data_IF_851348530324
#
_entry.id   IF_851348530324
#
_cell.length_a   1.000
_cell.length_b   1.000
_cell.length_c   1.000
_cell.angle_alpha   90.00
_cell.angle_beta   90.00
_cell.angle_gamma   90.00
#
_symmetry.space_group_name_H-M   'P 1'
#
loop_
_entity.id
_entity.type
_entity.pdbx_description
1 polymer ?
#
# COMPACT_ATOMS: atom_id res chain seq x y z
N UNK A 1 59.42 -61.91 4.80
CA UNK A 1 59.26 -60.18 4.68
C UNK A 1 58.20 -59.39 4.63
N UNK A 2 57.78 -58.80 5.56
CA UNK A 2 57.12 -57.51 5.66
C UNK A 2 55.56 -57.99 6.06
N UNK A 3 55.24 -57.02 7.11
CA UNK A 3 54.17 -56.75 7.62
C UNK A 3 53.44 -55.88 6.58
N UNK A 4 52.12 -55.78 7.12
CA UNK A 4 51.83 -54.26 6.63
C UNK A 4 50.31 -54.35 7.57
N UNK A 5 49.72 -53.59 8.69
CA UNK A 5 48.11 -53.96 8.93
C UNK A 5 47.34 -52.51 7.85
N UNK A 6 45.85 -53.23 7.67
CA UNK A 6 44.87 -51.66 7.97
C UNK A 6 43.24 -52.16 7.91
N UNK A 7 42.91 -52.26 9.43
CA UNK A 7 41.89 -51.34 9.55
C UNK A 7 40.82 -51.35 8.90
N UNK A 8 39.49 -51.79 10.07
CA UNK A 8 38.18 -51.81 9.66
C UNK A 8 37.49 -50.23 9.29
N UNK A 9 36.39 -50.33 8.33
CA UNK A 9 35.68 -48.95 8.54
C UNK A 9 34.39 -49.43 8.08
N UNK A 10 33.10 -49.06 8.98
CA UNK A 10 31.82 -49.31 7.98
C UNK A 10 31.42 -48.18 6.99
N UNK A 11 31.02 -48.45 6.36
CA UNK A 11 30.41 -47.25 5.40
C UNK A 11 29.17 -47.77 5.56
N UNK A 12 28.39 -46.33 7.00
CA UNK A 12 27.33 -45.83 6.93
C UNK A 12 26.62 -44.98 5.62
N UNK A 13 26.00 -45.26 4.47
CA UNK A 13 25.82 -44.88 3.29
C UNK A 13 24.00 -44.45 3.67
N UNK A 14 23.80 -43.05 3.91
CA UNK A 14 22.79 -42.73 4.47
C UNK A 14 21.96 -42.66 3.41
N UNK A 15 20.48 -42.82 3.60
CA UNK A 15 19.25 -42.63 2.97
C UNK A 15 19.36 -41.16 2.61
N UNK A 16 19.43 -40.16 1.86
CA UNK A 16 19.39 -39.21 1.74
C UNK A 16 18.04 -38.98 1.03
N UNK A 17 16.49 -38.43 2.27
CA UNK A 17 15.09 -38.02 1.19
C UNK A 17 15.41 -37.04 -0.31
N UNK A 18 15.26 -37.64 -0.83
CA UNK A 18 15.14 -36.41 -1.96
C UNK A 18 14.29 -35.38 -1.66
N UNK A 19 14.21 -34.01 -1.32
CA UNK A 19 13.61 -33.18 -1.25
C UNK A 19 12.80 -32.87 -2.49
N UNK A 20 11.75 -32.62 -2.61
CA UNK A 20 11.13 -32.31 -3.58
C UNK A 20 11.03 -30.79 -3.49
N UNK A 21 11.77 -29.72 -4.17
CA UNK A 21 11.34 -28.46 -3.76
C UNK A 21 9.86 -27.62 -4.20
N UNK A 22 8.97 -28.17 -3.59
CA UNK A 22 7.52 -27.58 -3.37
C UNK A 22 7.58 -26.13 -3.16
N UNK A 23 7.42 -25.03 -4.04
CA UNK A 23 7.16 -23.59 -3.57
C UNK A 23 5.99 -23.45 -3.09
N UNK A 24 6.01 -23.78 -1.68
CA UNK A 24 5.24 -23.29 -0.83
C UNK A 24 5.65 -21.87 0.03
N UNK A 25 4.23 -21.01 0.09
CA UNK A 25 4.29 -19.80 0.36
C UNK A 25 4.82 -19.65 1.82
N UNK A 26 5.92 -19.44 2.27
CA UNK A 26 6.40 -18.69 3.34
C UNK A 26 5.93 -17.82 4.02
N UNK A 27 4.13 -18.52 4.52
CA UNK A 27 3.58 -16.94 5.38
C UNK A 27 4.30 -17.15 6.72
N UNK A 28 5.14 -16.54 6.99
CA UNK A 28 5.16 -16.31 8.81
C UNK A 28 4.59 -16.12 9.50
N UNK A 29 3.25 -16.68 10.01
CA UNK A 29 2.91 -16.72 11.13
C UNK A 29 3.60 -17.67 11.82
N UNK A 30 4.40 -16.82 12.79
CA UNK A 30 5.51 -17.28 13.95
C UNK A 30 4.24 -17.96 15.14
N UNK A 31 3.12 -18.38 15.34
CA UNK A 31 2.66 -18.55 16.48
C UNK A 31 2.65 -18.17 17.78
N UNK A 32 3.49 -17.16 17.70
CA UNK A 32 3.45 -16.28 19.29
C UNK A 32 2.82 -15.62 19.42
N UNK A 33 2.20 -15.80 20.82
CA UNK A 33 1.80 -15.20 21.55
C UNK A 33 2.73 -13.75 21.97
N UNK A 34 3.24 -13.01 21.16
CA UNK A 34 3.84 -11.94 21.18
C UNK A 34 3.06 -10.98 22.08
N UNK A 35 3.92 -9.93 22.91
CA UNK A 35 3.12 -8.92 23.79
C UNK A 35 2.28 -8.32 22.95
N UNK A 36 0.81 -7.84 23.06
CA UNK A 36 -0.36 -7.65 22.83
C UNK A 36 0.28 -6.14 22.27
N UNK A 37 0.06 -5.77 20.54
CA UNK A 37 0.96 -4.93 19.86
C UNK A 37 0.66 -3.14 20.76
N UNK A 38 1.70 -2.95 21.09
CA UNK A 38 1.31 -1.60 22.00
C UNK A 38 0.74 -0.66 21.13
N UNK A 39 0.08 0.84 21.48
CA UNK A 39 -0.11 1.38 20.71
C UNK A 39 0.97 2.39 20.12
N UNK A 40 0.75 2.27 18.66
CA UNK A 40 2.35 3.46 18.71
C UNK A 40 2.35 4.37 18.67
N UNK A 41 3.35 4.85 19.34
CA UNK A 41 3.79 6.14 19.81
C UNK A 41 4.20 7.35 19.09
N UNK A 42 4.07 6.92 17.56
CA UNK A 42 4.00 8.22 16.91
C UNK A 42 3.38 7.36 15.42
N UNK A 43 2.79 8.11 14.17
CA UNK A 43 2.22 8.02 13.16
C UNK A 43 3.19 7.10 11.79
N UNK A 44 4.42 6.73 12.37
CA UNK A 44 5.22 6.68 11.53
C UNK A 44 5.01 5.10 12.14
N UNK A 45 5.44 4.76 13.27
CA UNK A 45 5.02 3.34 13.68
C UNK A 45 3.58 3.02 13.32
N UNK A 46 2.33 3.80 13.86
CA UNK A 46 0.79 3.47 13.07
C UNK A 46 0.92 3.07 11.81
N UNK A 47 1.79 3.72 10.25
CA UNK A 47 2.15 2.83 9.11
C UNK A 47 2.58 1.58 9.10
N UNK A 48 2.83 1.26 9.45
CA UNK A 48 4.38 0.19 9.83
C UNK A 48 4.22 -1.00 10.41
N UNK A 49 2.64 -0.38 11.35
CA UNK A 49 2.28 -1.50 11.98
C UNK A 49 0.83 -1.96 11.65
N UNK A 50 0.07 -0.79 11.76
CA UNK A 50 -1.08 -1.30 10.81
C UNK A 50 -1.61 -0.65 9.75
N UNK A 51 -0.95 -0.46 8.81
CA UNK A 51 -1.06 -0.08 7.38
C UNK A 51 -1.00 -1.56 6.13
N UNK A 52 -1.26 -1.32 5.21
CA UNK A 52 -1.62 -2.30 4.76
C UNK A 52 0.32 -3.40 4.59
N UNK A 53 -0.26 -4.53 4.70
CA UNK A 53 1.04 -5.26 5.19
C UNK A 53 2.10 -5.79 4.06
N UNK A 54 2.95 -5.79 3.60
CA UNK A 54 3.97 -5.95 2.86
C UNK A 54 3.81 -7.80 2.76
N UNK A 55 3.32 -8.27 1.80
CA UNK A 55 4.01 -9.67 1.11
C UNK A 55 5.15 -9.74 0.38
N UNK A 56 5.82 -10.75 0.81
CA UNK A 56 7.18 -10.98 0.36
C UNK A 56 7.62 -12.18 -0.32
N UNK A 57 7.64 -12.30 -1.86
CA UNK A 57 7.60 -13.45 -3.01
C UNK A 57 9.38 -13.78 -3.00
N UNK A 58 9.92 -15.16 -2.50
CA UNK A 58 11.23 -15.54 -2.92
C UNK A 58 11.71 -15.77 -4.32
N UNK A 59 11.87 -15.75 -5.10
CA UNK A 59 11.85 -16.43 -6.55
C UNK A 59 12.76 -16.55 -7.23
N UNK A 60 13.05 -17.94 -8.35
CA UNK A 60 14.28 -18.07 -9.12
C UNK A 60 14.45 -17.29 -10.53
N UNK A 61 15.11 -15.75 -10.48
CA UNK A 61 14.63 -15.01 -11.52
C UNK A 61 14.94 -15.84 -13.52
N UNK A 62 15.84 -16.62 -12.99
CA UNK A 62 15.99 -17.37 -14.76
C UNK A 62 14.75 -18.04 -15.19
N UNK A 63 13.44 -17.99 -14.59
CA UNK A 63 12.23 -18.89 -15.41
C UNK A 63 10.83 -17.21 -15.28
N UNK A 64 9.99 -17.89 -15.65
CA UNK A 64 9.26 -17.32 -16.00
C UNK A 64 7.99 -17.28 -14.31
N UNK A 65 7.90 -16.41 -13.86
CA UNK A 65 7.35 -16.50 -12.20
C UNK A 65 5.89 -15.74 -12.42
N UNK A 66 5.02 -16.48 -11.33
CA UNK A 66 3.45 -16.08 -11.13
C UNK A 66 3.06 -16.38 -9.66
N UNK A 67 2.94 -14.82 -9.45
CA UNK A 67 2.00 -14.90 -7.72
C UNK A 67 0.79 -14.40 -7.98
N UNK A 68 0.45 -15.05 -6.44
CA UNK A 68 -1.32 -13.88 -6.40
C UNK A 68 -0.93 -13.44 -4.79
N UNK A 69 -1.25 -12.14 -4.89
CA UNK A 69 -1.09 -11.92 -3.31
C UNK A 69 -2.61 -11.82 -2.66
N UNK A 70 -2.36 -11.60 -1.31
CA UNK A 70 -3.03 -12.08 -0.67
C UNK A 70 -4.87 -11.42 -1.03
N UNK A 71 -4.79 -10.10 -1.63
CA UNK A 71 -6.09 -9.65 -1.48
C UNK A 71 -6.55 -10.14 -3.75
N UNK A 72 -5.69 -11.18 -4.20
CA UNK A 72 -5.93 -11.92 -5.50
C UNK A 72 -5.50 -10.83 -6.61
N UNK A 73 -4.64 -9.99 -6.38
CA UNK A 73 -3.50 -9.54 -7.60
C UNK A 73 -3.03 -10.39 -8.46
N UNK A 74 -3.18 -11.11 -9.57
CA UNK A 74 -1.45 -11.55 -9.96
C UNK A 74 -0.31 -11.02 -10.24
N UNK A 75 0.52 -11.00 -10.08
CA UNK A 75 1.68 -10.70 -10.38
C UNK A 75 2.29 -11.73 -11.47
N UNK A 76 3.04 -11.33 -12.80
CA UNK A 76 3.70 -12.13 -13.62
C UNK A 76 4.71 -11.17 -14.11
N UNK A 77 6.24 -12.09 -14.08
CA UNK A 77 7.32 -11.71 -14.12
C UNK A 77 8.32 -12.59 -15.28
N UNK A 78 8.58 -11.95 -16.13
CA UNK A 78 9.18 -12.95 -17.30
C UNK A 78 10.35 -13.71 -16.69
N UNK A 79 10.88 -14.76 -17.33
CA UNK A 79 12.50 -14.82 -17.07
C UNK A 79 13.37 -13.77 -17.31
N UNK A 80 14.61 -14.05 -16.58
CA UNK A 80 15.21 -12.54 -16.96
C UNK A 80 15.15 -11.55 -16.58
N UNK A 81 14.19 -11.17 -16.26
CA UNK A 81 13.98 -9.69 -16.37
C UNK A 81 14.38 -8.82 -15.62
N UNK A 82 15.39 -9.13 -14.66
CA UNK A 82 16.18 -8.03 -13.57
C UNK A 82 18.08 -8.24 -13.89
N UNK A 83 18.43 -7.00 -14.06
CA UNK A 83 19.58 -6.88 -14.77
C UNK A 83 20.25 -6.55 -13.49
N UNK A 84 21.67 -6.26 -12.47
CA UNK A 84 22.66 -5.73 -12.47
C UNK A 84 23.65 -5.54 -12.73
N UNK A 85 23.75 -4.05 -12.92
CA UNK A 85 25.53 -4.01 -13.94
C UNK A 85 25.63 -4.51 -15.36
N UNK A 86 24.13 -4.45 -15.74
CA UNK A 86 24.03 -4.94 -17.67
C UNK A 86 24.12 -6.59 -17.50
N UNK A 87 24.12 -7.34 -15.95
CA UNK A 87 24.07 -8.47 -15.72
C UNK A 87 23.19 -9.06 -15.70
N UNK A 88 22.36 -10.27 -15.77
CA UNK A 88 21.01 -10.76 -15.67
C UNK A 88 21.08 -11.33 -14.28
N UNK A 89 20.30 -10.55 -12.98
CA UNK A 89 20.66 -11.52 -11.78
C UNK A 89 19.95 -13.07 -11.83
N UNK A 90 20.91 -14.06 -11.66
CA UNK A 90 20.92 -15.55 -11.58
C UNK A 90 20.81 -15.87 -10.30
N UNK A 91 20.68 -15.20 -8.90
CA UNK A 91 20.58 -15.64 -7.40
C UNK A 91 19.47 -15.19 -7.32
N UNK A 92 18.83 -16.08 -6.32
CA UNK A 92 17.35 -15.91 -5.58
C UNK A 92 16.91 -14.45 -5.72
N UNK A 93 15.62 -13.74 -6.01
CA UNK A 93 15.23 -12.43 -6.11
C UNK A 93 14.09 -12.51 -4.95
N UNK A 94 13.80 -11.26 -3.95
CA UNK A 94 12.99 -11.12 -3.10
C UNK A 94 12.13 -10.08 -4.04
N UNK A 95 10.58 -10.62 -4.21
CA UNK A 95 9.42 -9.46 -4.18
C UNK A 95 8.88 -8.94 -3.12
N UNK A 96 8.96 -7.67 -2.52
CA UNK A 96 8.13 -6.87 -1.88
C UNK A 96 6.70 -6.40 -2.57
N UNK A 97 5.28 -6.59 -2.12
CA UNK A 97 4.83 -6.31 -2.80
C UNK A 97 3.17 -5.53 -1.60
N UNK A 98 2.68 -5.29 -2.10
CA UNK A 98 1.25 -4.25 -1.09
C UNK A 98 0.11 -4.44 -1.68
N UNK A 99 -0.94 -4.45 -1.11
CA UNK A 99 -2.21 -4.12 -2.06
C UNK A 99 -3.24 -3.52 -1.02
N UNK A 100 -3.41 -2.04 -1.53
CA UNK A 100 -4.97 -1.04 -0.56
C UNK A 100 -6.07 -1.29 -1.93
N UNK A 101 -7.17 -1.93 -0.86
CA UNK A 101 -8.11 -1.91 -1.87
C UNK A 101 -9.47 -1.06 -1.37
N UNK A 102 -9.22 -1.13 0.00
CA UNK A 102 -10.80 -0.94 0.94
C UNK A 102 -9.90 0.54 1.86
N UNK A 103 -11.13 1.30 1.92
CA UNK A 103 -10.57 2.69 2.48
C UNK A 103 -10.17 2.66 3.82
N UNK A 104 -10.07 1.64 5.09
CA UNK A 104 -9.37 1.45 6.42
C UNK A 104 -8.05 1.61 5.86
N UNK A 105 -7.25 0.64 4.67
CA UNK A 105 -6.10 0.44 4.49
C UNK A 105 -5.59 2.19 3.57
N UNK A 106 -6.19 2.59 3.01
CA UNK A 106 -6.05 4.06 2.34
C UNK A 106 -5.33 4.71 3.49
N UNK A 107 -6.71 4.72 4.82
CA UNK A 107 -6.07 5.63 5.78
C UNK A 107 -4.77 5.07 6.94
N UNK A 108 -4.68 3.71 7.04
CA UNK A 108 -3.59 3.33 7.97
C UNK A 108 -2.45 3.46 6.92
N UNK A 109 -2.32 3.25 6.03
CA UNK A 109 -1.37 3.42 4.97
C UNK A 109 -0.65 4.82 4.56
N UNK A 110 -1.55 5.52 4.77
CA UNK A 110 -1.89 7.40 4.33
C UNK A 110 -1.91 7.35 3.23
N UNK A 111 -1.92 6.49 2.53
CA UNK A 111 -2.07 6.47 0.75
C UNK A 111 -3.88 6.73 0.32
N UNK A 112 -3.86 8.09 0.56
CA UNK A 112 -5.44 9.32 0.12
C UNK A 112 -5.29 8.87 -1.45
N UNK A 113 -6.80 9.15 -2.21
CA UNK A 113 -7.06 8.57 -3.50
C UNK A 113 -7.32 10.18 -3.87
N UNK A 114 -6.25 10.63 -4.11
CA UNK A 114 -6.31 12.14 -4.44
C UNK A 114 -4.61 12.45 -5.37
N UNK A 115 -5.29 13.19 -6.80
CA UNK A 115 -4.40 13.70 -7.86
C UNK A 115 -4.39 15.12 -7.95
N UNK A 116 -3.19 16.20 -7.89
CA UNK A 116 -3.62 17.70 -8.07
C UNK A 116 -5.13 18.03 -7.19
N UNK A 117 -5.17 17.85 -5.84
CA UNK A 117 -6.56 18.30 -5.67
C UNK A 117 -7.59 18.10 -5.61
N UNK A 118 -7.35 17.01 -6.77
CA UNK A 118 -8.97 16.51 -7.05
C UNK A 118 -9.22 14.95 -6.44
N UNK A 119 -10.02 14.82 -6.63
CA UNK A 119 -10.61 13.22 -5.59
C UNK A 119 -10.63 11.85 -6.76
N UNK A 120 -10.24 11.13 -6.32
CA UNK A 120 -9.86 9.68 -7.17
C UNK A 120 -11.29 8.85 -6.54
N UNK A 121 -11.59 7.90 -7.63
CA UNK A 121 -12.33 6.64 -7.22
C UNK A 121 -11.22 5.37 -7.64
N UNK A 122 -10.93 4.48 -6.58
CA UNK A 122 -9.98 3.89 -7.04
C UNK A 122 -10.73 2.43 -6.71
N UNK A 123 -9.93 1.35 -7.78
CA UNK A 123 -10.11 0.45 -8.15
C UNK A 123 -9.03 -0.51 -7.51
N UNK A 124 -8.21 0.35 -6.42
CA UNK A 124 -6.90 -0.03 -6.14
C UNK A 124 -5.39 0.11 -6.38
N UNK A 125 -4.56 0.17 -5.44
CA UNK A 125 -2.92 0.54 -5.55
C UNK A 125 -2.38 -0.41 -5.00
N UNK A 126 -1.12 -0.64 -5.63
CA UNK A 126 -0.47 -1.49 -5.48
C UNK A 126 1.30 -0.70 -5.04
N UNK A 127 1.70 -2.10 -4.36
CA UNK A 127 2.97 -1.52 -4.13
C UNK A 127 3.84 -3.00 -4.90
N UNK A 128 4.99 -2.27 -5.66
CA UNK A 128 5.92 -3.46 -6.21
C UNK A 128 7.15 -2.80 -6.05
N UNK A 129 7.60 -4.08 -6.03
CA UNK A 129 9.48 -3.80 -5.62
C UNK A 129 10.31 -5.06 -5.70
N UNK A 130 11.23 -5.03 -6.41
CA UNK A 130 12.09 -6.23 -6.45
C UNK A 130 13.33 -6.05 -5.94
N UNK A 131 13.86 -6.89 -4.87
CA UNK A 131 14.70 -6.80 -4.43
C UNK A 131 14.81 -5.14 -3.36
N UNK A 132 15.80 -5.03 -2.30
CA UNK A 132 16.23 -4.24 -1.49
C UNK A 132 17.35 -3.46 -1.64
N UNK A 133 17.92 -3.97 -3.01
CA UNK A 133 19.56 -3.33 -3.60
C UNK A 133 18.54 -2.71 -5.09
N UNK A 134 18.86 -1.61 -4.83
CA UNK A 134 18.17 -0.55 -5.67
C UNK A 134 19.51 -0.27 -7.13
N UNK A 135 20.53 -1.05 -7.08
CA UNK A 135 21.52 -1.62 -8.11
C UNK A 135 20.47 -2.20 -9.38
N UNK A 136 19.50 -3.21 -9.05
CA UNK A 136 18.65 -3.94 -9.74
C UNK A 136 17.93 -3.01 -10.02
N UNK A 137 17.83 -3.82 -11.80
CA UNK A 137 16.61 -2.65 -12.44
C UNK A 137 16.09 -4.31 -13.55
N UNK A 138 15.07 -3.15 -14.15
CA UNK A 138 14.49 -3.78 -15.49
C UNK A 138 15.10 -3.85 -16.55
N UNK A 139 15.48 -5.17 -17.12
CA UNK A 139 16.33 -5.04 -18.29
C UNK A 139 15.31 -4.60 -19.33
N UNK A 140 16.55 -3.87 -20.62
CA UNK A 140 15.47 -3.14 -21.09
C UNK A 140 14.79 -4.01 -22.02
N UNK A 141 12.94 -3.71 -22.01
CA UNK A 141 11.94 -3.94 -22.43
C UNK A 141 11.30 -5.04 -22.00
N UNK A 142 11.86 -5.73 -20.94
CA UNK A 142 11.03 -6.24 -19.78
C UNK A 142 10.15 -5.64 -19.52
N UNK A 143 9.07 -6.28 -18.73
CA UNK A 143 7.73 -5.68 -18.35
C UNK A 143 7.17 -6.73 -17.03
N UNK A 144 6.56 -5.93 -16.35
CA UNK A 144 6.19 -6.74 -15.42
C UNK A 144 4.58 -6.36 -15.70
N UNK A 145 3.73 -7.97 -15.46
CA UNK A 145 2.22 -7.39 -15.38
C UNK A 145 1.31 -7.66 -14.42
N UNK A 146 0.67 -6.83 -13.67
CA UNK A 146 -0.14 -6.89 -12.75
C UNK A 146 -1.86 -7.26 -13.06
N UNK A 147 -2.67 -8.40 -12.63
CA UNK A 147 -3.83 -8.55 -12.87
C UNK A 147 -4.36 -8.22 -11.52
N UNK A 148 -5.16 -6.94 -11.21
CA UNK A 148 -6.18 -6.36 -10.23
C UNK A 148 -7.44 -7.01 -10.19
N UNK A 149 -8.12 -7.25 -9.10
CA UNK A 149 -9.64 -7.29 -8.93
C UNK A 149 -10.40 -5.96 -9.21
N UNK A 150 -11.51 -6.11 -9.63
CA UNK A 150 -12.16 -4.71 -8.88
C UNK A 150 -13.17 -4.69 -7.63
N UNK A 151 -12.49 -4.09 -6.62
CA UNK A 151 -13.37 -3.93 -5.14
C UNK A 151 -14.57 -3.79 -5.31
N UNK A 152 -14.84 -4.29 -4.58
CA UNK A 152 -17.03 -4.36 -4.03
C UNK A 152 -17.63 -3.23 -4.60
N UNK A 153 -16.67 -1.84 -4.05
CA UNK A 153 -17.47 -0.42 -3.92
C UNK A 153 -16.95 0.32 -5.49
N UNK A 154 -16.60 -0.43 -6.18
CA UNK A 154 -16.33 0.68 -6.91
C UNK A 154 -17.52 0.39 -8.06
N UNK A 155 -18.24 2.01 -7.97
CA UNK A 155 -19.37 1.76 -9.02
C UNK A 155 -19.21 1.44 -10.47
N UNK A 156 -18.41 1.40 -11.03
CA UNK A 156 -17.82 1.08 -12.78
C UNK A 156 -16.66 1.47 -12.83
N UNK A 157 -15.80 0.28 -13.26
CA UNK A 157 -14.39 0.09 -13.71
C UNK A 157 -14.12 0.85 -15.00
N UNK A 158 -14.95 1.53 -15.33
CA UNK A 158 -14.74 2.37 -16.96
C UNK A 158 -13.73 3.39 -16.12
N UNK A 159 -13.31 3.90 -17.62
CA UNK A 159 -12.05 5.10 -17.53
C UNK A 159 -11.17 4.96 -16.21
N UNK A 160 -11.04 4.46 -15.86
CA UNK A 160 -9.75 3.78 -15.02
C UNK A 160 -8.64 4.38 -15.92
N UNK A 161 -7.42 4.89 -14.79
CA UNK A 161 -6.41 5.28 -15.69
C UNK A 161 -5.23 4.69 -14.84
N UNK A 162 -4.25 5.06 -15.58
CA UNK A 162 -2.50 4.71 -14.66
C UNK A 162 -2.04 6.11 -13.74
N UNK A 163 -2.23 5.55 -12.09
CA UNK A 163 -1.22 6.61 -11.54
C UNK A 163 -0.61 6.16 -11.05
N UNK A 164 0.81 7.06 -10.56
CA UNK A 164 1.74 6.49 -10.10
C UNK A 164 2.28 7.32 -9.00
N UNK A 165 3.15 6.69 -7.84
CA UNK A 165 4.03 7.43 -6.82
C UNK A 165 5.13 7.11 -6.61
N UNK A 166 6.20 8.03 -6.35
CA UNK A 166 7.78 7.91 -6.37
C UNK A 166 7.87 6.86 -4.88
N UNK A 167 8.93 6.23 -5.02
CA UNK A 167 9.13 5.37 -4.17
C UNK A 167 9.14 5.80 -2.99
N UNK A 168 8.06 4.92 -1.32
CA UNK A 168 8.25 4.95 -0.27
C UNK A 168 8.37 3.20 0.10
N UNK A 169 9.45 2.67 0.03
CA UNK A 169 9.53 1.44 -0.15
C UNK A 169 9.37 -0.04 1.24
N UNK A 170 9.66 1.37 2.40
CA UNK A 170 9.49 1.55 3.93
C UNK A 170 9.04 2.34 4.84
N UNK A 171 8.14 2.19 5.14
CA UNK A 171 7.95 3.00 6.45
C UNK A 171 6.96 4.32 5.93
N UNK A 172 6.14 4.32 4.98
CA UNK A 172 5.11 5.26 4.97
C UNK A 172 5.12 6.44 3.60
N UNK A 173 4.17 6.55 2.90
CA UNK A 173 4.07 7.84 2.42
C UNK A 173 4.31 8.91 3.11
N UNK A 174 4.90 10.14 2.16
CA UNK A 174 5.08 11.17 3.11
C UNK A 174 3.65 12.21 3.73
N UNK A 175 3.49 12.53 4.69
CA UNK A 175 2.81 12.83 5.54
C UNK A 175 1.60 13.42 4.26
N UNK A 176 1.93 14.20 3.47
CA UNK A 176 0.47 14.61 2.42
C UNK A 176 0.38 13.90 1.07
N UNK A 177 0.63 13.08 0.97
CA UNK A 177 0.99 12.15 -0.63
C UNK A 177 0.08 12.56 -1.03
N UNK A 178 0.26 12.39 -2.68
CA UNK A 178 -0.49 13.00 -3.61
C UNK A 178 -0.08 12.11 -4.95
N UNK A 179 -1.17 11.41 -5.83
CA UNK A 179 -0.61 10.70 -6.96
C UNK A 179 -0.65 11.32 -7.95
N UNK A 180 0.29 10.61 -8.55
CA UNK A 180 0.83 12.02 -10.24
C UNK A 180 0.18 10.81 -11.11
N UNK A 181 -0.49 11.50 -12.44
CA UNK A 181 -1.15 10.87 -13.29
C UNK A 181 -0.25 9.95 -14.29
N UNK A 182 0.06 8.92 -14.21
CA UNK A 182 0.81 8.39 -15.44
C UNK A 182 1.58 9.23 -16.49
N UNK A 183 2.63 9.60 -16.93
CA UNK A 183 2.59 10.06 -18.41
C UNK A 183 3.22 9.00 -19.36
N UNK A 184 2.40 8.39 -20.48
CA UNK A 184 2.40 8.17 -21.56
C UNK A 184 4.02 7.65 -21.87
N UNK A 185 4.83 8.45 -21.83
CA UNK A 185 6.24 8.67 -22.36
C UNK A 185 6.64 7.28 -21.28
N UNK A 186 6.33 6.95 -19.83
CA UNK A 186 6.99 5.92 -19.43
C UNK A 186 6.28 4.84 -19.93
N UNK A 187 5.81 4.68 -21.04
CA UNK A 187 5.84 3.10 -21.26
C UNK A 187 4.70 2.45 -20.34
N UNK A 188 4.29 2.49 -19.46
CA UNK A 188 3.30 1.54 -18.24
C UNK A 188 1.85 1.95 -18.80
N UNK A 189 1.21 0.81 -19.04
CA UNK A 189 0.20 0.70 -19.23
C UNK A 189 -1.17 0.50 -18.42
N UNK A 190 -2.39 0.67 -18.89
CA UNK A 190 -3.45 0.07 -17.91
C UNK A 190 -4.71 -0.42 -19.00
N UNK A 191 -5.03 -1.56 -19.26
CA UNK A 191 -6.55 -2.34 -19.51
C UNK A 191 -7.22 -2.66 -18.34
N UNK A 192 -8.79 -2.49 -19.06
CA UNK A 192 -9.98 -2.86 -18.17
C UNK A 192 -10.06 -4.39 -18.67
N UNK A 193 -10.49 -5.20 -17.72
CA UNK A 193 -10.71 -6.68 -17.90
C UNK A 193 -11.72 -7.19 -17.21
N UNK A 194 -12.86 -7.83 -17.86
CA UNK A 194 -14.21 -7.77 -16.92
C UNK A 194 -14.89 -8.06 -15.26
N UNK A 195 -13.49 -8.71 -14.77
CA UNK A 195 -13.05 -8.73 -13.12
C UNK A 195 -11.89 -7.83 -12.70
N UNK A 196 -11.27 -6.49 -13.52
CA UNK A 196 -10.15 -5.27 -12.88
C UNK A 196 -9.67 -5.45 -13.65
N UNK A 197 -8.05 -4.94 -13.57
CA UNK A 197 -7.47 -3.78 -14.68
C UNK A 197 -6.23 -4.98 -15.01
N UNK A 198 -5.58 -4.96 -16.24
CA UNK A 198 -4.27 -5.05 -16.09
C UNK A 198 -3.52 -4.54 -16.24
N UNK A 199 -2.32 -4.02 -15.35
CA UNK A 199 -1.02 -3.36 -15.08
C UNK A 199 -0.33 -3.43 -15.78
N UNK A 200 0.58 -2.94 -17.32
CA UNK A 200 2.39 -3.37 -17.47
C UNK A 200 2.93 -2.86 -17.40
N UNK A 201 3.58 -2.84 -16.54
CA UNK A 201 5.03 -2.03 -15.63
C UNK A 201 6.06 -2.03 -16.30
N UNK A 202 6.51 -0.84 -17.11
CA UNK A 202 7.58 -0.83 -18.39
C UNK A 202 8.79 -1.26 -17.61
N UNK A 203 9.87 -1.38 -18.16
CA UNK A 203 11.09 -1.19 -17.49
C UNK A 203 11.50 0.19 -17.05
N UNK A 204 11.27 1.47 -18.09
CA UNK A 204 11.41 2.92 -18.09
C UNK A 204 10.47 3.44 -16.78
N UNK A 205 9.77 3.12 -16.36
CA UNK A 205 8.63 3.39 -15.12
C UNK A 205 9.27 2.57 -14.11
N UNK A 206 9.60 1.28 -14.04
CA UNK A 206 10.11 0.35 -13.04
C UNK A 206 11.35 1.66 -12.26
N UNK A 207 12.66 1.69 -13.50
CA UNK A 207 13.83 1.81 -12.87
C UNK A 207 14.14 3.36 -12.84
N UNK A 208 12.93 4.53 -13.15
CA UNK A 208 12.49 5.75 -12.41
C UNK A 208 12.42 5.97 -11.22
N UNK A 209 12.22 4.61 -10.53
CA UNK A 209 12.29 4.46 -8.64
C UNK A 209 10.77 4.35 -8.63
N UNK A 210 9.46 4.74 -9.03
CA UNK A 210 8.33 4.60 -8.87
C UNK A 210 8.19 3.12 -8.87
N UNK A 211 7.32 2.96 -7.56
CA UNK A 211 7.01 1.62 -6.87
C UNK A 211 5.51 1.02 -6.17
N UNK A 212 4.88 2.76 -6.74
CA UNK A 212 3.61 2.83 -6.57
C UNK A 212 2.64 2.47 -7.36
N UNK A 213 1.72 1.73 -7.94
CA UNK A 213 0.73 2.20 -8.99
C UNK A 213 -0.69 2.18 -8.33
N UNK A 214 -1.57 2.88 -8.95
CA UNK A 214 -2.54 3.32 -8.45
C UNK A 214 -3.69 2.97 -9.72
N UNK A 215 -5.09 2.41 -10.15
CA UNK A 215 -5.45 2.46 -10.74
C UNK A 215 -7.81 2.68 -10.77
N UNK A 216 -6.84 4.13 -10.58
CA UNK A 216 -8.09 5.33 -10.50
C UNK A 216 -8.75 5.86 -11.62
N UNK A 217 -10.04 6.56 -11.19
CA UNK A 217 -10.55 7.68 -12.09
C UNK A 217 -10.41 8.88 -11.65
N UNK A 218 -10.87 10.24 -12.25
CA UNK A 218 -11.45 11.37 -11.10
C UNK A 218 -12.86 11.27 -11.10
N UNK A 219 -12.55 11.58 -10.01
CA UNK A 219 -14.20 11.20 -9.27
C UNK A 219 -15.33 12.79 -9.87
N UNK A 220 -16.11 12.75 -10.46
CA UNK A 220 -16.73 13.75 -11.14
C UNK A 220 -18.09 14.16 -10.74
N UNK A 221 -18.70 15.28 -10.16
CA UNK A 221 -20.02 15.41 -9.26
C UNK A 221 -20.01 17.01 -9.87
N UNK A 222 -21.29 17.11 -10.29
CA UNK A 222 -21.87 18.29 -11.01
C UNK A 222 -22.32 19.78 -9.44
N UNK A 223 -22.06 19.08 -8.08
CA UNK A 223 -22.36 19.81 -7.61
C UNK A 223 -21.76 21.02 -7.51
N UNK A 224 -21.65 21.63 -6.17
CA UNK A 224 -20.60 23.13 -5.82
C UNK A 224 -19.30 22.31 -5.32
N UNK A 225 -18.55 23.08 -4.93
CA UNK A 225 -17.42 22.49 -4.50
C UNK A 225 -17.33 23.81 -3.28
N UNK A 226 -16.42 23.42 -1.99
CA UNK A 226 -16.78 23.83 -1.10
C UNK A 226 -15.01 23.34 0.07
N UNK A 227 -14.60 23.85 0.72
CA UNK A 227 -13.59 23.62 1.69
C UNK A 227 -14.23 22.58 2.73
N UNK A 228 -13.44 21.85 2.68
CA UNK A 228 -13.98 20.82 4.24
C UNK A 228 -13.24 21.06 5.32
N UNK A 229 -13.57 21.52 6.66
CA UNK A 229 -12.95 22.42 7.23
C UNK A 229 -13.19 21.04 8.66
N UNK A 230 -12.48 20.84 9.33
CA UNK A 230 -12.69 19.61 10.61
C UNK A 230 -11.97 20.68 11.46
N UNK A 231 -12.06 20.68 13.11
CA UNK A 231 -11.89 21.03 14.09
C UNK A 231 -11.12 20.03 14.96
N UNK A 232 -10.21 20.04 15.11
CA UNK A 232 -9.07 18.87 16.67
C UNK A 232 -8.97 19.65 17.78
N UNK A 233 -9.40 18.87 18.96
CA UNK A 233 -9.25 19.31 20.07
C UNK A 233 -8.17 19.06 20.65
N UNK A 234 -7.42 19.79 21.68
CA UNK A 234 -6.72 19.50 22.23
C UNK A 234 -5.33 20.13 21.75
N UNK A 235 -4.40 20.09 22.86
CA UNK A 235 -2.79 20.73 22.68
C UNK A 235 -1.72 20.15 21.63
N UNK A 236 -0.81 20.38 21.50
CA UNK A 236 0.60 19.80 20.53
C UNK A 236 -0.30 19.14 19.26
N UNK A 237 -1.02 19.76 18.62
CA UNK A 237 -1.51 19.58 17.43
C UNK A 237 -0.30 19.38 16.19
N UNK A 238 0.52 18.39 15.71
CA UNK A 238 0.86 18.42 14.45
C UNK A 238 0.67 17.04 13.36
N UNK A 239 0.36 18.14 12.23
CA UNK A 239 -0.24 17.38 11.07
C UNK A 239 0.29 16.21 10.40
N UNK A 240 1.68 16.19 10.67
CA UNK A 240 2.89 15.37 10.09
C UNK A 240 3.56 14.28 10.91
N UNK A 241 3.47 14.57 12.27
CA UNK A 241 3.81 13.84 13.34
C UNK A 241 3.10 12.86 14.43
N UNK A 242 2.05 13.35 14.57
CA UNK A 242 1.31 13.14 15.59
C UNK A 242 -0.58 13.32 15.43
N UNK A 243 -0.81 13.65 14.33
CA UNK A 243 -2.17 14.09 14.19
C UNK A 243 -2.26 14.10 12.82
N UNK A 244 -3.50 12.94 12.38
CA UNK A 244 -4.01 12.59 10.60
C UNK A 244 -5.20 12.93 10.94
N UNK A 245 -5.69 13.41 9.69
CA UNK A 245 -7.09 14.17 9.54
C UNK A 245 -7.76 13.15 8.24
N UNK A 246 -8.88 12.69 8.25
CA UNK A 246 -9.26 11.68 7.05
C UNK A 246 -10.38 12.52 6.67
N UNK A 247 -10.90 12.64 5.56
CA UNK A 247 -12.30 12.82 5.01
C UNK A 247 -12.38 11.10 4.00
N UNK A 248 -13.21 10.31 4.50
CA UNK A 248 -13.49 9.08 4.13
C UNK A 248 -14.89 8.83 3.30
N UNK A 249 -14.90 9.05 1.66
CA UNK A 249 -16.18 9.15 0.94
C UNK A 249 -16.96 7.95 1.14
N UNK A 250 -18.02 7.68 1.55
CA UNK A 250 -19.26 6.98 1.87
C UNK A 250 -19.73 6.43 0.50
N UNK A 251 -19.77 7.06 -0.78
CA UNK A 251 -20.46 6.82 -1.91
C UNK A 251 -19.76 6.37 -2.29
N UNK A 252 -18.52 6.34 -2.66
CA UNK A 252 -17.69 5.82 -3.60
C UNK A 252 -15.96 5.47 -2.84
N UNK A 253 -15.54 4.09 -3.38
CA UNK A 253 -14.02 4.26 -3.21
C UNK A 253 -13.36 5.30 -2.71
N UNK A 254 -12.96 5.86 -2.04
CA UNK A 254 -11.62 6.88 -2.06
C UNK A 254 -11.91 7.78 -0.35
N UNK A 255 -10.70 7.92 -0.07
CA UNK A 255 -10.27 8.84 1.14
C UNK A 255 -9.35 10.28 0.64
N UNK A 256 -9.51 11.13 1.32
CA UNK A 256 -8.54 12.75 0.86
C UNK A 256 -7.83 13.03 2.54
N UNK A 257 -6.88 12.93 2.65
CA UNK A 257 -5.88 12.98 4.01
C UNK A 257 -5.93 14.40 4.13
N UNK A 258 -6.55 15.39 4.87
CA UNK A 258 -6.47 16.99 5.16
C UNK A 258 -5.29 17.44 5.85
N UNK A 259 -4.47 17.88 5.49
CA UNK A 259 -2.78 18.46 5.78
C UNK A 259 -2.81 20.36 6.28
N UNK A 260 -3.40 20.68 5.83
CA UNK A 260 -3.68 21.94 5.73
C UNK A 260 -3.88 22.31 6.69
N UNK A 261 -2.85 22.71 8.52
CA UNK A 261 -3.85 23.19 9.57
C UNK A 261 -3.21 24.66 9.67
N UNK A 262 -4.49 24.96 10.52
CA UNK A 262 -4.05 26.75 11.03
C UNK A 262 -4.53 26.21 12.17
N UNK A 263 -3.49 26.58 13.14
CA UNK A 263 -3.26 27.12 14.73
C UNK A 263 -4.59 27.81 15.12
N UNK A 264 -5.37 27.41 16.28
CA UNK A 264 -5.08 26.52 17.09
C UNK A 264 -5.82 24.86 16.58
N UNK A 265 -6.45 24.88 16.14
CA UNK A 265 -7.17 23.51 16.04
C UNK A 265 -7.44 22.65 14.17
N UNK A 266 -7.07 23.92 13.38
CA UNK A 266 -8.44 23.77 12.45
C UNK A 266 -7.65 23.10 11.43
N UNK A 267 -8.43 22.38 10.58
CA UNK A 267 -7.77 21.33 8.94
C UNK A 267 -8.53 21.95 8.29
N UNK A 268 -8.13 22.19 6.88
CA UNK A 268 -8.77 22.53 5.35
C UNK A 268 -8.32 21.78 4.34
N UNK A 269 -9.39 21.37 3.75
CA UNK A 269 -8.88 21.12 1.96
C UNK A 269 -9.92 21.45 1.48
N UNK A 270 -9.46 22.26 0.65
CA UNK A 270 -10.75 23.19 -0.74
C UNK A 270 -11.10 21.88 -1.80
N UNK A 271 -11.96 22.45 -2.75
CA UNK A 271 -12.20 22.01 -3.92
C UNK A 271 -12.90 20.23 -3.76
N UNK A 272 -13.62 20.00 -2.22
CA UNK A 272 -14.40 18.71 -2.25
C UNK A 272 -16.38 19.26 -2.99
N UNK A 273 -16.51 18.18 -2.95
CA UNK A 273 -17.90 18.39 -3.52
C UNK A 273 -18.81 18.53 -2.68
N UNK A 274 -20.37 19.54 -2.49
CA UNK A 274 -21.02 19.34 -1.35
C UNK A 274 -21.93 18.32 -1.56
N UNK A 275 -22.65 18.09 -0.51
CA UNK A 275 -23.37 17.06 -0.60
C UNK A 275 -22.90 15.35 -0.11
N UNK A 276 -21.42 14.77 -0.48
CA UNK A 276 -21.00 14.14 -0.82
C UNK A 276 -21.18 13.27 1.15
N UNK A 277 -21.62 12.24 1.45
CA UNK A 277 -21.66 11.73 2.55
C UNK A 277 -20.06 10.82 3.05
N UNK A 278 -19.83 11.14 4.12
CA UNK A 278 -18.34 11.10 4.25
C UNK A 278 -18.31 10.77 6.42
N UNK A 279 -17.18 10.13 6.53
CA UNK A 279 -17.02 10.14 7.52
C UNK A 279 -15.56 10.41 7.99
N UNK A 280 -15.81 11.79 8.98
CA UNK A 280 -14.18 12.37 8.89
C UNK A 280 -13.70 11.43 10.01
N UNK A 281 -12.92 11.12 9.66
CA UNK A 281 -11.41 10.18 10.79
C UNK A 281 -10.66 11.42 11.61
N UNK A 282 -10.15 11.37 12.52
CA UNK A 282 -9.22 11.85 13.40
C UNK A 282 -8.49 10.83 14.14
N UNK A 283 -6.82 10.62 13.82
CA UNK A 283 -6.21 9.51 14.54
C UNK A 283 -5.06 10.27 14.95
N UNK A 284 -4.65 10.53 16.44
CA UNK A 284 -3.66 11.34 17.09
C UNK A 284 -3.03 9.99 17.86
N UNK A 285 -1.27 10.53 17.79
CA UNK A 285 -0.73 9.45 18.77
C UNK A 285 0.19 10.64 19.56
N UNK A 286 -0.23 10.42 21.19
CA UNK A 286 0.59 11.57 21.92
C UNK A 286 0.53 10.79 23.15
N UNK A 287 1.82 10.62 23.75
CA UNK A 287 2.51 10.94 24.90
C UNK A 287 2.44 9.05 25.09
N UNK A 288 2.54 8.70 24.08
CA UNK A 288 2.64 6.65 23.97
C UNK A 288 1.14 6.31 23.88
N UNK A 289 0.05 7.35 24.05
CA UNK A 289 -1.51 6.78 23.80
C UNK A 289 -2.09 6.87 22.27
N UNK A 290 -2.99 6.24 21.76
CA UNK A 290 -3.68 6.20 20.68
C UNK A 290 -4.96 6.69 20.88
N UNK A 291 -5.11 7.85 20.19
CA UNK A 291 -6.75 8.21 20.04
C UNK A 291 -7.29 8.48 18.72
N UNK A 292 -8.45 8.30 18.74
CA UNK A 292 -9.45 8.23 17.65
C UNK A 292 -10.98 8.79 18.17
N UNK A 293 -11.07 9.39 16.87
CA UNK A 293 -12.91 9.92 16.69
C UNK A 293 -13.00 10.10 15.45
N UNK A 294 -14.23 9.82 15.59
CA UNK A 294 -14.89 9.86 13.82
C UNK A 294 -16.57 10.36 14.02
N UNK A 295 -16.86 11.22 12.83
CA UNK A 295 -17.83 11.58 12.79
C UNK A 295 -18.42 11.81 11.13
N UNK A 296 -19.52 10.63 11.15
CA UNK A 296 -20.20 10.53 9.98
C UNK A 296 -21.27 12.14 9.42
N UNK A 297 -21.43 12.31 8.23
CA UNK A 297 -21.90 13.40 7.78
C UNK A 297 -22.15 13.96 6.40
N UNK A 298 -22.64 14.80 6.09
CA UNK A 298 -22.53 15.56 4.60
C UNK A 298 -21.79 16.68 4.21
N UNK A 299 -20.89 17.04 3.52
CA UNK A 299 -20.17 17.54 3.33
C UNK A 299 -20.73 18.61 2.94
N UNK A 300 -21.13 20.23 3.67
CA UNK A 300 -21.77 21.15 3.39
C UNK A 300 -21.15 22.33 3.79
N UNK A 301 -20.97 23.79 2.71
CA UNK A 301 -20.54 25.01 2.99
C UNK A 301 -20.27 25.57 4.09
N UNK A 302 -19.61 25.94 4.40
CA UNK A 302 -19.40 27.00 5.90
C UNK A 302 -19.49 25.59 7.13
N UNK A 303 -19.86 24.49 7.22
CA UNK A 303 -20.09 23.89 8.35
C UNK A 303 -18.87 22.85 8.80
N UNK A 304 -18.49 23.34 10.00
CA UNK A 304 -17.28 22.13 10.51
C UNK A 304 -17.95 21.15 11.15
N UNK A 305 -16.87 19.71 10.95
CA UNK A 305 -16.65 18.69 11.61
C UNK A 305 -16.07 18.81 12.68
N UNK A 306 -16.40 18.58 13.56
CA UNK A 306 -15.70 18.20 15.30
C UNK A 306 -15.53 16.85 15.73
N UNK A 307 -15.22 15.53 15.13
CA UNK A 307 -15.34 14.49 15.68
C UNK A 307 -14.63 14.15 17.55
N UNK A 308 -15.02 13.62 18.43
CA UNK A 308 -15.29 13.90 19.60
C UNK A 308 -13.71 12.37 19.44
N UNK A 309 -12.85 13.30 20.00
CA UNK A 309 -11.43 11.86 19.98
C UNK A 309 -11.63 11.48 21.60
N UNK A 310 -11.36 10.29 21.64
CA UNK A 310 -11.13 9.46 22.35
C UNK A 310 -9.64 8.67 22.78
N UNK A 311 -9.34 8.19 23.60
CA UNK A 311 -8.15 6.99 24.37
C UNK A 311 -8.53 5.77 23.35
N UNK A 312 -8.33 4.94 22.71
CA UNK A 312 -8.52 3.97 21.82
C UNK A 312 -7.35 2.74 22.17
N UNK A 313 -7.29 1.46 21.86
CA UNK A 313 -6.71 0.62 21.14
C UNK A 313 -6.74 0.42 19.52
N UNK A 314 -5.40 0.01 19.08
CA UNK A 314 -5.17 -0.50 17.30
C UNK A 314 -6.30 -1.15 16.95
N UNK A 315 -7.02 -2.06 17.72
CA UNK A 315 -8.05 -3.28 17.69
C UNK A 315 -9.16 -2.40 16.83
N UNK A 316 -9.32 -1.65 18.18
CA UNK A 316 -10.93 -1.12 18.27
C UNK A 316 -10.70 -0.16 17.10
N UNK A 317 -9.63 0.90 16.94
CA UNK A 317 -9.92 1.78 15.75
C UNK A 317 -9.75 1.29 14.31
N UNK A 318 -9.00 0.12 13.87
CA UNK A 318 -8.71 -0.58 12.95
C UNK A 318 -10.40 -1.69 12.54
N UNK A 319 -11.24 -1.95 13.78
CA UNK A 319 -12.38 -2.51 13.56
C UNK A 319 -13.42 -1.30 13.06
N UNK A 320 -13.62 -0.15 13.84
CA UNK A 320 -14.12 1.13 13.51
C UNK A 320 -13.95 1.29 11.91
N UNK A 321 -12.66 1.60 11.57
CA UNK A 321 -12.24 1.90 9.96
C UNK A 321 -12.53 0.79 9.32
N UNK A 322 -12.78 -0.36 9.80
CA UNK A 322 -13.74 -1.21 8.78
C UNK A 322 -14.87 -1.24 8.57
N UNK A 323 -15.98 -0.62 8.88
CA UNK A 323 -17.23 -0.28 8.86
C UNK A 323 -17.23 1.24 7.91
N UNK A 324 -16.03 1.70 7.88
CA UNK A 324 -16.56 2.45 6.35
C UNK A 324 -16.29 2.31 5.31
#
# INVERSE_FOLDING_TARGET
MKKLLLASLLAFGGLLPACQFDPGVVICDDGSTGPTPTAPANLQQLYSQLGAPVQTFTYDPSRANTFTGAKGTVISIPANAFVKNGRVVSGPVQLSFREIFKRADMVLSSMPTVSGGRLLESAGEVYLRADQDSSITLATGATIRLQTQTPPNVASPDSMRLFVGGGGGGSGAPACFDWTLNNPSSGATIAPTPTGNVITVSSLLYNSGIGWLNCDKFYSSPNPRTAITVKVTGGDIDPIKNTMVFAVFRTFNGSLRICSFKAPDTFEAPGVPEGLAVSVVVIRTLNGKLYYGRQDGTIQAGVPFAPVLKETTSAAMVDDLNQL
#
